data_IF_171555664357
#
_entry.id   IF_171555664357
#
_cell.length_a   1.000
_cell.length_b   1.000
_cell.length_c   1.000
_cell.angle_alpha   90.00
_cell.angle_beta   90.00
_cell.angle_gamma   90.00
#
_symmetry.space_group_name_H-M   'P 1'
#
loop_
_entity.id
_entity.type
_entity.pdbx_description
1 polymer ?
#
# COMPACT_ATOMS: atom_id res chain seq x y z
N UNK A 1 14.69 -7.47 38.55
CA UNK A 1 15.18 -7.56 37.87
C UNK A 1 14.69 -8.40 36.55
N UNK A 2 14.10 -7.46 35.27
CA UNK A 2 13.76 -8.88 34.63
C UNK A 2 14.54 -9.76 33.48
N UNK A 3 14.76 -11.49 33.79
CA UNK A 3 15.40 -12.23 33.43
C UNK A 3 15.34 -12.41 32.06
N UNK A 4 16.61 -11.99 31.58
CA UNK A 4 16.58 -12.45 30.01
C UNK A 4 17.29 -13.42 29.52
N UNK A 5 16.50 -14.86 30.70
CA UNK A 5 17.21 -16.08 30.05
C UNK A 5 16.40 -16.69 28.91
N UNK A 6 17.05 -16.97 28.24
CA UNK A 6 16.45 -17.85 27.04
C UNK A 6 15.19 -18.94 27.11
N UNK A 7 15.02 -19.61 28.32
CA UNK A 7 14.09 -19.85 28.75
C UNK A 7 12.59 -19.40 28.98
N UNK A 8 12.93 -17.93 29.26
CA UNK A 8 11.68 -17.67 29.64
C UNK A 8 11.35 -16.34 28.32
N UNK A 9 11.40 -16.30 27.32
CA UNK A 9 11.55 -15.69 25.94
C UNK A 9 10.60 -16.38 24.79
N UNK A 10 9.31 -16.00 24.47
CA UNK A 10 9.05 -16.09 23.27
C UNK A 10 9.65 -15.92 22.26
N UNK A 11 9.69 -17.26 20.89
CA UNK A 11 10.49 -16.66 19.98
C UNK A 11 9.93 -15.24 19.20
N UNK A 12 9.86 -14.21 18.47
CA UNK A 12 9.26 -13.33 17.65
C UNK A 12 9.02 -14.05 16.41
N UNK A 13 7.97 -14.31 16.00
CA UNK A 13 7.50 -14.05 14.59
C UNK A 13 6.72 -13.48 14.18
N UNK A 14 7.28 -13.32 13.38
CA UNK A 14 6.64 -12.18 11.78
C UNK A 14 5.24 -12.13 11.67
N UNK A 15 4.09 -11.58 12.13
CA UNK A 15 2.82 -11.57 11.81
C UNK A 15 2.40 -11.65 10.36
N UNK A 16 3.43 -11.76 9.68
CA UNK A 16 3.41 -11.91 8.12
C UNK A 16 3.76 -12.37 7.21
N UNK A 17 3.64 -13.40 6.96
CA UNK A 17 4.60 -14.54 6.10
C UNK A 17 5.43 -14.09 4.85
N UNK A 18 6.62 -14.32 5.05
CA UNK A 18 7.13 -13.71 3.78
C UNK A 18 6.51 -13.65 2.52
N UNK A 19 6.10 -15.36 2.08
CA UNK A 19 5.61 -15.41 0.80
C UNK A 19 4.63 -14.84 0.54
N UNK A 20 3.76 -14.35 1.26
CA UNK A 20 2.49 -13.17 1.16
C UNK A 20 3.17 -11.84 0.28
N UNK A 21 3.93 -11.25 0.51
CA UNK A 21 4.63 -9.97 0.63
C UNK A 21 4.75 -9.70 -1.17
N UNK A 22 4.87 -10.88 -1.89
CA UNK A 22 5.33 -10.74 -2.99
C UNK A 22 3.63 -10.66 -4.37
N UNK A 23 2.55 -11.54 -3.53
CA UNK A 23 1.24 -11.61 -4.08
C UNK A 23 0.46 -10.17 -3.40
N UNK A 24 0.62 -9.86 -2.06
CA UNK A 24 0.22 -8.24 -1.79
C UNK A 24 0.50 -7.08 -2.20
N UNK A 25 2.29 -7.00 -2.61
CA UNK A 25 2.23 -5.76 -3.38
C UNK A 25 1.73 -5.82 -4.72
N UNK A 26 1.84 -7.28 -5.59
CA UNK A 26 1.12 -6.99 -6.84
C UNK A 26 -0.14 -6.95 -7.04
N UNK A 27 -1.14 -7.06 -6.43
CA UNK A 27 -2.31 -6.65 -5.79
C UNK A 27 -2.83 -5.10 -5.38
N UNK A 28 -2.05 -4.72 -4.15
CA UNK A 28 -2.24 -3.26 -3.94
C UNK A 28 -1.36 -2.34 -5.15
N UNK A 29 -0.44 -2.47 -5.67
CA UNK A 29 -0.18 -1.86 -6.92
C UNK A 29 -1.01 -1.95 -8.18
N UNK A 30 -1.30 -3.28 -8.52
CA UNK A 30 -1.79 -3.30 -9.74
C UNK A 30 -3.62 -2.27 -9.13
N UNK A 31 -3.83 -2.92 -8.38
CA UNK A 31 -5.41 -1.41 -7.95
C UNK A 31 -5.04 -0.53 -7.69
N UNK A 32 -3.91 0.08 -7.34
CA UNK A 32 -3.99 1.52 -6.95
C UNK A 32 -3.77 2.06 -8.29
N UNK A 33 -2.76 1.29 -8.85
CA UNK A 33 -2.46 1.91 -10.57
C UNK A 33 -4.14 2.09 -11.30
N UNK A 34 -4.45 0.96 -11.34
CA UNK A 34 -6.08 0.94 -11.46
C UNK A 34 -6.87 2.13 -11.43
N UNK A 35 -6.92 2.22 -9.93
CA UNK A 35 -7.46 3.69 -8.96
C UNK A 35 -6.91 5.00 -9.51
N UNK A 36 -5.79 4.80 -9.58
CA UNK A 36 -4.80 6.31 -10.23
C UNK A 36 -5.04 6.58 -11.69
N UNK A 37 -5.13 5.43 -12.34
CA UNK A 37 -5.34 5.56 -13.71
C UNK A 37 -6.99 6.31 -14.09
N UNK A 38 -7.91 6.04 -13.07
CA UNK A 38 -9.46 6.59 -12.89
C UNK A 38 -8.86 8.46 -13.20
N UNK A 39 -8.56 8.42 -11.46
CA UNK A 39 -8.07 9.56 -11.25
C UNK A 39 -7.61 10.66 -12.76
N UNK A 40 -6.68 10.27 -13.61
CA UNK A 40 -5.85 10.67 -14.38
C UNK A 40 -6.70 10.91 -15.69
N UNK A 41 -7.88 9.89 -15.94
CA UNK A 41 -9.03 10.00 -17.10
C UNK A 41 -10.00 11.06 -16.56
N UNK A 42 -10.29 11.49 -15.24
CA UNK A 42 -10.87 12.30 -15.03
C UNK A 42 -10.64 13.99 -15.33
N UNK A 43 -9.08 13.80 -14.98
CA UNK A 43 -8.65 14.97 -14.79
C UNK A 43 -8.54 15.23 -16.64
N UNK A 44 -7.97 14.39 -17.38
CA UNK A 44 -7.61 14.84 -18.57
C UNK A 44 -8.90 14.89 -19.68
N UNK A 45 -10.43 14.68 -19.21
CA UNK A 45 -11.43 14.73 -19.94
C UNK A 45 -12.42 15.87 -18.98
N UNK A 46 -12.35 15.56 -18.52
CA UNK A 46 -13.27 16.65 -17.54
C UNK A 46 -12.63 18.39 -17.60
N UNK A 47 -13.50 19.46 -18.37
CA UNK A 47 -13.03 20.70 -18.49
C UNK A 47 -12.92 21.73 -17.23
N UNK A 48 -12.03 21.98 -16.99
CA UNK A 48 -11.46 22.53 -15.48
C UNK A 48 -12.55 23.21 -14.72
N UNK A 49 -13.74 23.96 -15.35
CA UNK A 49 -15.11 24.52 -15.23
C UNK A 49 -16.25 23.84 -14.61
N UNK A 50 -16.10 22.50 -14.60
CA UNK A 50 -17.12 21.57 -14.47
C UNK A 50 -16.49 20.13 -13.30
N UNK A 51 -15.17 20.39 -13.01
CA UNK A 51 -14.26 19.66 -12.32
C UNK A 51 -14.92 19.69 -10.67
N UNK A 52 -15.30 19.04 -9.51
CA UNK A 52 -15.50 18.94 -8.55
C UNK A 52 -14.28 18.45 -7.36
N UNK A 53 -13.74 18.95 -6.94
CA UNK A 53 -12.76 18.58 -5.54
C UNK A 53 -12.74 17.62 -4.83
N UNK A 54 -14.19 17.62 -4.64
CA UNK A 54 -14.81 16.33 -3.69
C UNK A 54 -14.67 15.29 -4.34
N UNK A 55 -14.94 14.88 -5.95
CA UNK A 55 -14.67 14.07 -6.51
C UNK A 55 -13.32 13.47 -6.91
N UNK A 56 -12.57 14.59 -7.12
CA UNK A 56 -11.20 14.14 -6.65
C UNK A 56 -10.71 13.27 -5.74
N UNK A 57 -11.09 14.08 -4.76
CA UNK A 57 -10.50 13.43 -3.22
C UNK A 57 -10.78 12.25 -3.13
N UNK A 58 -12.26 11.69 -3.21
CA UNK A 58 -13.04 10.65 -3.22
C UNK A 58 -11.86 9.11 -4.52
N UNK A 59 -11.72 9.70 -5.63
CA UNK A 59 -10.78 9.36 -6.47
C UNK A 59 -9.09 9.01 -6.14
N UNK A 60 -8.78 10.10 -5.31
CA UNK A 60 -6.94 10.46 -4.90
C UNK A 60 -6.90 9.35 -3.63
N UNK A 61 -7.11 9.50 -2.27
CA UNK A 61 -7.21 9.14 -1.27
C UNK A 61 -7.31 7.34 -1.44
N UNK A 62 -8.20 6.71 -1.69
CA UNK A 62 -7.91 5.42 -2.10
C UNK A 62 -7.03 5.33 -2.68
N UNK A 63 -6.57 5.41 -3.73
CA UNK A 63 -5.25 5.62 -4.78
C UNK A 63 -3.88 5.75 -4.36
N UNK A 64 -3.88 6.42 -3.25
CA UNK A 64 -2.42 7.17 -2.62
C UNK A 64 -2.18 5.90 -1.54
N UNK A 65 -3.14 5.93 -1.10
CA UNK A 65 -3.26 4.72 -0.12
C UNK A 65 -2.88 2.85 -0.59
N UNK A 66 -3.72 2.91 -1.74
CA UNK A 66 -3.26 1.42 -1.69
C UNK A 66 -2.06 1.43 -2.62
N UNK A 67 -1.73 2.51 -3.29
CA UNK A 67 -0.25 2.51 -4.24
C UNK A 67 0.91 2.76 -3.18
N UNK A 68 0.40 3.31 -2.11
CA UNK A 68 1.45 3.58 -0.65
C UNK A 68 2.22 2.40 -0.13
N UNK A 69 0.89 1.57 0.37
CA UNK A 69 1.09 0.05 1.22
C UNK A 69 1.51 -0.58 0.11
N UNK A 70 1.23 -0.44 -1.10
CA UNK A 70 1.69 -1.62 -2.07
C UNK A 70 2.89 -1.20 -2.52
N UNK A 71 3.86 -0.07 -2.42
CA UNK A 71 5.26 0.22 -2.59
C UNK A 71 5.94 -0.65 -1.39
N UNK A 72 5.67 -0.26 -0.21
CA UNK A 72 6.26 -0.65 0.89
C UNK A 72 6.07 -2.10 0.55
N UNK A 73 4.85 -2.49 0.41
CA UNK A 73 4.87 -4.25 0.18
C UNK A 73 6.11 -4.83 -0.76
N UNK A 74 6.18 -4.07 -1.63
CA UNK A 74 6.80 -4.41 -2.99
C UNK A 74 8.62 -4.09 -2.49
N UNK A 75 9.02 -3.18 -1.54
CA UNK A 75 10.05 -2.70 -1.11
C UNK A 75 10.34 -4.21 -0.50
N UNK A 76 9.40 -5.06 0.81
CA UNK A 76 10.17 -5.96 1.27
C UNK A 76 9.76 -7.35 0.48
N UNK A 77 9.50 -7.39 -0.60
CA UNK A 77 9.55 -8.26 -1.61
C UNK A 77 10.63 -8.37 -2.53
N UNK A 78 11.27 -7.32 -2.47
CA UNK A 78 12.75 -7.47 -2.87
C UNK A 78 13.86 -7.59 -1.79
N UNK A 79 13.22 -8.16 -0.48
CA UNK A 79 14.04 -7.82 0.75
C UNK A 79 14.87 -6.69 1.05
N UNK A 80 14.65 -5.61 0.54
CA UNK A 80 14.88 -4.47 1.64
C UNK A 80 13.36 -3.83 2.79
N UNK A 81 13.57 -4.24 3.79
CA UNK A 81 13.06 -4.36 4.78
C UNK A 81 12.99 -3.32 5.48
N UNK A 82 11.91 -1.99 5.51
CA UNK A 82 12.00 -0.84 6.07
C UNK A 82 10.35 -1.32 7.19
#
# INVERSE_FOLDING_TARGET
MQDWSASNLAPFTSPVDPSLFVTLSFLLVGCGLGAASLLFVYELNVAKNARSIAYEMTLALPSSLFLGFGIVMLFSAIGIHV
#
